data_IF_593673946756
#
_entry.id   IF_593673946756
#
_cell.length_a   1.000
_cell.length_b   1.000
_cell.length_c   1.000
_cell.angle_alpha   90.00
_cell.angle_beta   90.00
_cell.angle_gamma   90.00
#
_symmetry.space_group_name_H-M   'P 1'
#
loop_
_entity.id
_entity.type
_entity.pdbx_description
1 polymer ?
#
# COMPACT_ATOMS: atom_id res chain seq x y z
N UNK A 1 -16.21 -16.75 -24.30
CA UNK A 1 -15.31 -17.53 -23.27
C UNK A 1 -14.94 -15.87 -22.53
N UNK A 2 -15.16 -15.24 -21.87
CA UNK A 2 -14.55 -14.45 -21.31
C UNK A 2 -13.37 -14.70 -20.14
N UNK A 3 -12.41 -14.13 -20.04
CA UNK A 3 -11.31 -14.89 -19.55
C UNK A 3 -11.12 -14.58 -17.79
N UNK A 4 -11.85 -15.56 -17.18
CA UNK A 4 -11.93 -15.52 -15.84
C UNK A 4 -9.84 -15.52 -15.01
N UNK A 5 -9.34 -14.36 -15.49
CA UNK A 5 -8.44 -13.63 -15.32
C UNK A 5 -9.16 -13.35 -13.72
N UNK A 6 -8.60 -14.46 -12.40
CA UNK A 6 -8.43 -13.94 -11.17
C UNK A 6 -7.49 -12.66 -10.97
N UNK A 7 -8.46 -11.51 -11.50
CA UNK A 7 -6.88 -10.74 -11.02
C UNK A 7 -6.99 -10.47 -9.12
N UNK A 8 -5.76 -9.68 -9.14
CA UNK A 8 -5.67 -9.62 -7.81
C UNK A 8 -6.51 -8.35 -7.38
N UNK A 9 -7.41 -8.65 -6.36
CA UNK A 9 -8.75 -7.74 -5.77
C UNK A 9 -7.82 -7.13 -4.50
N UNK A 10 -7.06 -5.93 -4.83
CA UNK A 10 -6.56 -4.90 -3.46
C UNK A 10 -7.09 -5.30 -2.38
N UNK A 11 -8.74 -5.19 -2.62
CA UNK A 11 -9.67 -4.89 -1.46
C UNK A 11 -9.58 -6.23 -0.43
N UNK A 12 -9.22 -7.36 -1.25
CA UNK A 12 -9.90 -8.14 -0.11
C UNK A 12 -8.11 -9.30 -0.21
N UNK A 13 -7.24 -8.53 -0.46
CA UNK A 13 -5.74 -8.46 0.55
C UNK A 13 -5.53 -7.72 1.53
N UNK A 14 -5.90 -6.50 1.28
CA UNK A 14 -6.00 -5.28 2.83
C UNK A 14 -6.78 -5.94 3.33
N UNK A 15 -8.00 -6.34 3.27
CA UNK A 15 -8.77 -7.27 4.64
C UNK A 15 -7.81 -8.35 4.93
N UNK A 16 -7.16 -9.09 4.85
CA UNK A 16 -6.59 -10.41 4.66
C UNK A 16 -5.18 -9.98 5.79
N UNK A 17 -4.22 -9.18 4.93
CA UNK A 17 -3.02 -8.40 5.21
C UNK A 17 -3.32 -7.62 7.03
N UNK A 18 -4.69 -7.17 6.90
CA UNK A 18 -5.16 -6.42 8.16
C UNK A 18 -5.60 -7.43 9.55
N UNK A 19 -6.27 -8.27 8.69
CA UNK A 19 -6.33 -9.47 9.79
C UNK A 19 -5.21 -10.41 10.21
N UNK A 20 -4.17 -10.38 9.85
CA UNK A 20 -2.79 -10.70 10.10
C UNK A 20 -2.17 -9.73 10.68
N UNK A 21 -2.06 -8.37 10.22
CA UNK A 21 -1.91 -7.78 11.35
C UNK A 21 -1.96 -7.14 12.83
N UNK A 22 -3.10 -7.72 12.79
CA UNK A 22 -4.04 -7.81 14.28
C UNK A 22 -3.47 -8.82 15.22
N UNK A 23 -2.41 -9.93 14.57
CA UNK A 23 -1.97 -11.13 15.22
C UNK A 23 -0.92 -10.20 16.18
N UNK A 24 0.28 -10.13 16.06
CA UNK A 24 0.78 -9.26 17.31
C UNK A 24 1.64 -8.05 16.55
N UNK A 25 2.14 -6.96 17.26
CA UNK A 25 3.15 -5.86 16.91
C UNK A 25 4.32 -6.13 15.90
N UNK A 26 4.58 -7.58 15.91
CA UNK A 26 5.76 -7.91 14.88
C UNK A 26 5.28 -7.93 13.22
N UNK A 27 3.68 -8.85 13.53
CA UNK A 27 2.92 -9.17 12.59
C UNK A 27 2.69 -7.64 11.66
N UNK A 28 1.67 -6.41 12.33
CA UNK A 28 1.88 -5.14 11.55
C UNK A 28 3.34 -4.48 10.94
N UNK A 29 4.64 -4.55 11.68
CA UNK A 29 5.19 -4.11 11.33
C UNK A 29 5.75 -5.20 9.69
N UNK A 30 5.69 -6.30 9.97
CA UNK A 30 6.11 -7.48 8.64
C UNK A 30 5.14 -7.10 7.18
N UNK A 31 3.72 -7.00 7.66
CA UNK A 31 2.74 -6.49 6.83
C UNK A 31 2.54 -5.20 5.80
N UNK A 32 3.92 -4.12 7.13
CA UNK A 32 3.69 -2.88 6.32
C UNK A 32 5.12 -3.03 5.35
N UNK A 33 6.00 -3.92 5.88
CA UNK A 33 7.09 -4.01 4.80
C UNK A 33 6.65 -4.50 3.91
N UNK A 34 5.53 -5.85 3.80
CA UNK A 34 5.83 -6.12 2.75
C UNK A 34 4.43 -5.83 2.10
N UNK A 35 3.70 -4.70 2.08
CA UNK A 35 2.83 -4.12 1.54
C UNK A 35 4.02 -3.11 0.39
N UNK A 36 4.60 -2.29 1.25
CA UNK A 36 5.81 -1.51 0.78
C UNK A 36 6.55 -1.79 -0.24
N UNK A 37 6.71 -3.14 -0.09
CA UNK A 37 7.98 -3.90 -0.89
C UNK A 37 6.88 -4.34 -2.31
N UNK A 38 5.60 -4.56 -1.90
CA UNK A 38 4.57 -4.91 -3.29
C UNK A 38 4.51 -3.88 -4.35
N UNK A 39 4.36 -2.53 -3.59
CA UNK A 39 4.20 -1.15 -4.17
C UNK A 39 5.25 -1.06 -5.63
N UNK A 40 6.63 -1.62 -5.37
CA UNK A 40 7.54 -1.69 -6.30
C UNK A 40 7.38 -2.12 -7.52
N UNK A 41 6.47 -3.18 -7.24
CA UNK A 41 5.95 -3.85 -8.94
C UNK A 41 4.78 -3.84 -8.62
N UNK A 42 4.01 -2.07 -8.67
CA UNK A 42 3.23 -1.93 -9.16
C UNK A 42 2.86 -2.05 -10.64
N UNK A 43 1.94 -2.64 -11.76
CA UNK A 43 1.93 -2.52 -13.04
C UNK A 43 1.18 -0.90 -13.69
N UNK A 44 1.78 -0.15 -14.64
CA UNK A 44 1.58 0.82 -15.38
C UNK A 44 0.61 -0.09 -16.69
N UNK A 45 -0.54 0.45 -16.75
CA UNK A 45 -1.42 1.67 -15.67
C UNK A 45 -1.84 1.22 -14.24
N UNK A 46 -1.54 1.81 -13.32
CA UNK A 46 -2.19 1.31 -11.61
C UNK A 46 -3.70 0.08 -11.76
N UNK A 47 -3.39 -0.79 -10.59
CA UNK A 47 -4.89 -1.69 -10.18
C UNK A 47 -6.02 -0.34 -9.62
N UNK A 48 -6.99 -0.67 -10.55
CA UNK A 48 -8.09 0.07 -10.07
C UNK A 48 -8.64 0.29 -8.85
N UNK A 49 -8.58 -0.83 -7.99
CA UNK A 49 -8.47 -0.70 -6.60
C UNK A 49 -7.39 -1.04 -5.63
N UNK A 50 -6.72 -0.16 -6.15
CA UNK A 50 -5.49 -0.09 -5.17
C UNK A 50 -5.38 0.86 -3.65
N UNK A 51 -6.48 1.50 -3.86
CA UNK A 51 -6.66 2.40 -2.65
C UNK A 51 -7.02 1.59 -1.02
N UNK A 52 -7.56 0.08 -1.11
CA UNK A 52 -7.61 -0.45 0.47
C UNK A 52 -6.09 -0.70 0.95
N UNK A 53 -5.28 -0.81 -0.40
CA UNK A 53 -3.81 -1.41 0.21
C UNK A 53 -3.12 0.07 0.54
N UNK A 54 -3.47 1.04 0.06
CA UNK A 54 -2.10 2.27 0.48
C UNK A 54 -3.08 2.83 1.88
N UNK A 55 -4.37 2.34 1.98
CA UNK A 55 -4.98 2.30 3.07
C UNK A 55 -4.44 2.00 4.29
N UNK A 56 -4.14 0.56 3.79
CA UNK A 56 -3.86 -0.23 5.02
C UNK A 56 -1.71 -0.07 5.27
N UNK A 57 -1.56 0.33 4.15
CA UNK A 57 0.22 0.94 4.60
C UNK A 57 -0.06 2.36 5.48
N UNK A 58 -0.98 3.23 5.17
CA UNK A 58 -0.82 4.26 6.05
C UNK A 58 -0.95 4.14 7.27
N UNK A 59 -2.20 3.38 7.42
CA UNK A 59 -2.65 2.71 9.22
C UNK A 59 -1.76 1.65 9.75
N UNK A 60 -0.68 0.96 9.25
CA UNK A 60 0.49 0.26 9.46
C UNK A 60 1.31 1.44 9.58
N UNK A 61 2.16 2.29 9.00
CA UNK A 61 3.30 3.35 8.94
C UNK A 61 2.55 4.15 10.50
N UNK A 62 1.51 4.45 10.58
CA UNK A 62 1.28 4.93 12.18
C UNK A 62 1.12 3.98 13.70
N UNK A 63 0.96 2.67 12.92
CA UNK A 63 0.88 1.77 13.80
C UNK A 63 2.06 1.28 14.88
N UNK A 64 3.12 1.51 13.46
CA UNK A 64 4.22 1.17 13.98
C UNK A 64 5.31 2.00 14.24
N UNK A 65 4.97 3.78 13.94
CA UNK A 65 5.88 4.62 14.04
C UNK A 65 6.72 4.51 12.70
N UNK A 66 6.51 3.77 12.06
CA UNK A 66 7.24 4.06 11.08
C UNK A 66 7.04 4.43 9.51
N UNK A 67 7.47 5.46 9.10
CA UNK A 67 7.04 6.37 8.01
C UNK A 67 7.92 4.77 6.73
N UNK A 68 7.43 5.41 5.24
CA UNK A 68 7.60 4.77 3.72
C UNK A 68 8.96 5.39 3.74
N UNK A 69 10.18 4.31 3.65
CA UNK A 69 11.16 4.70 3.53
C UNK A 69 11.90 4.13 1.98
N UNK A 70 11.10 2.74 1.27
CA UNK A 70 11.75 2.59 0.16
C UNK A 70 11.41 3.32 -1.41
N UNK A 71 12.93 3.49 -1.79
CA UNK A 71 12.52 4.61 -2.74
C UNK A 71 11.76 4.07 -4.18
N UNK A 72 12.10 3.23 -4.01
CA UNK A 72 11.44 2.54 -5.71
C UNK A 72 9.94 2.66 -5.59
N UNK A 73 9.26 1.93 -4.17
CA UNK A 73 7.74 2.14 -3.70
C UNK A 73 7.84 3.93 -3.76
N UNK A 74 8.43 4.80 -3.35
CA UNK A 74 7.80 5.89 -3.31
C UNK A 74 7.95 6.36 -4.68
N UNK A 75 8.56 6.30 -5.67
CA UNK A 75 8.63 6.40 -7.38
C UNK A 75 7.55 6.13 -7.54
N UNK A 76 6.96 4.81 -7.52
CA UNK A 76 6.14 4.49 -7.90
C UNK A 76 4.95 5.27 -7.45
N UNK A 77 4.67 5.40 -5.85
CA UNK A 77 3.82 6.08 -5.50
C UNK A 77 3.06 7.55 -6.43
N UNK A 78 4.69 8.09 -6.86
CA UNK A 78 4.81 9.62 -7.20
C UNK A 78 4.18 9.78 -8.05
N UNK A 79 3.89 8.68 -9.22
CA UNK A 79 3.45 8.14 -10.71
C UNK A 79 2.08 8.57 -10.30
N UNK A 80 1.41 8.29 -9.19
CA UNK A 80 -0.39 8.10 -9.18
C UNK A 80 -0.73 9.39 -8.73
N UNK A 81 -1.08 10.23 -9.76
CA UNK A 81 -1.12 11.70 -10.31
C UNK A 81 -3.13 11.56 -10.12
N UNK A 82 -3.51 13.04 -10.04
CA UNK A 82 -4.76 13.20 -9.92
C UNK A 82 -5.52 13.62 -8.67
N UNK A 83 -6.56 13.90 -8.46
CA UNK A 83 -7.56 14.38 -7.49
C UNK A 83 -8.44 13.20 -6.86
N UNK A 84 -8.15 12.36 -7.24
CA UNK A 84 -9.43 11.08 -6.55
C UNK A 84 -8.48 10.45 -5.30
N UNK A 85 -9.30 9.90 -4.53
CA UNK A 85 -9.01 9.49 -3.01
C UNK A 85 -7.38 8.86 -3.38
N UNK A 86 -7.81 7.40 -4.11
CA UNK A 86 -6.22 6.67 -4.09
C UNK A 86 -5.02 7.82 -4.24
N UNK A 87 -5.36 8.79 -5.20
CA UNK A 87 -3.94 9.58 -5.24
C UNK A 87 -3.68 10.52 -4.00
N UNK A 88 -4.94 11.00 -3.48
CA UNK A 88 -4.75 11.90 -1.86
C UNK A 88 -4.15 10.67 -0.92
N UNK A 89 -4.26 9.32 -1.02
CA UNK A 89 -4.07 8.42 -0.44
C UNK A 89 -1.88 8.17 -0.47
N UNK A 90 -1.89 8.03 -1.71
CA UNK A 90 -0.65 8.40 -2.01
C UNK A 90 0.32 9.60 -1.73
N UNK A 91 -0.38 10.96 -1.96
CA UNK A 91 0.48 11.98 -1.27
C UNK A 91 0.40 11.40 -0.15
N UNK A 92 -0.35 11.08 0.55
CA UNK A 92 -0.29 11.41 2.26
C UNK A 92 1.02 10.41 2.67
N UNK A 93 1.08 9.18 2.12
CA UNK A 93 1.98 8.37 1.76
C UNK A 93 3.56 8.34 1.84
N UNK A 94 4.03 9.90 0.64
CA UNK A 94 5.16 10.38 0.63
C UNK A 94 5.05 11.34 1.32
N UNK A 95 4.62 12.54 2.45
CA UNK A 95 4.50 13.25 3.08
C UNK A 95 4.76 12.57 4.47
N UNK A 96 4.52 11.68 4.48
CA UNK A 96 5.54 11.05 5.79
C UNK A 96 6.57 11.00 5.99
N UNK A 97 7.50 12.25 6.44
CA UNK A 97 9.00 12.06 6.17
C UNK A 97 9.40 10.65 6.71
N UNK A 98 10.77 9.88 6.04
CA UNK A 98 11.25 8.99 6.71
C UNK A 98 11.94 9.54 8.37
N UNK A 99 11.93 8.50 9.45
CA UNK A 99 12.07 9.36 10.66
C UNK A 99 14.16 9.14 10.52
N UNK A 100 14.50 10.42 10.29
CA UNK A 100 16.23 10.87 10.08
C UNK A 100 16.95 9.75 11.34
#
# INVERSE_FOLDING_TARGET
MRDRARGIKCARWAKRLQDAARASPRHAAFVRDLVERVLRGLPTPPLADLGPLLALLRELCVETSKPMHDPEARAKLAMLDGAGATARLARALLDAAPAA
#
